data_IF_942155588533
#
_entry.id   IF_942155588533
#
_cell.length_a   1.000
_cell.length_b   1.000
_cell.length_c   1.000
_cell.angle_alpha   90.00
_cell.angle_beta   90.00
_cell.angle_gamma   90.00
#
_symmetry.space_group_name_H-M   'P 1'
#
loop_
_entity.id
_entity.type
_entity.pdbx_description
1 polymer ?
#
# COMPACT_ATOMS: atom_id res chain seq x y z
N UNK A 1 -21.15 15.93 14.60
CA UNK A 1 -20.58 14.38 13.64
C UNK A 1 -20.03 14.16 12.33
N UNK A 2 -18.42 14.05 12.71
CA UNK A 2 -18.18 13.40 11.53
C UNK A 2 -18.08 12.21 10.99
N UNK A 3 -18.70 10.93 10.42
CA UNK A 3 -19.75 10.40 10.14
C UNK A 3 -18.33 9.77 9.06
N UNK A 4 -17.42 8.95 9.69
CA UNK A 4 -16.38 8.60 8.51
C UNK A 4 -16.93 7.41 8.19
N UNK A 5 -17.04 7.31 6.58
CA UNK A 5 -17.81 6.29 5.93
C UNK A 5 -16.63 5.18 5.80
N UNK A 6 -16.56 4.47 6.93
CA UNK A 6 -16.09 3.26 6.55
C UNK A 6 -16.40 1.80 6.95
N UNK A 7 -16.13 1.11 6.18
CA UNK A 7 -16.92 -0.15 6.16
C UNK A 7 -17.09 -1.08 7.97
N UNK A 8 -15.83 -0.81 8.32
CA UNK A 8 -15.87 -1.19 10.37
C UNK A 8 -16.96 -0.04 10.69
N UNK A 9 -16.70 1.61 10.95
CA UNK A 9 -17.63 2.24 11.93
C UNK A 9 -19.45 2.17 11.09
N UNK A 10 -20.05 1.29 9.63
CA UNK A 10 -20.89 1.48 9.02
C UNK A 10 -21.40 -0.09 10.18
N UNK A 11 -20.62 -0.82 9.72
CA UNK A 11 -20.91 -2.19 9.86
C UNK A 11 -21.06 -2.23 12.11
N UNK A 12 -20.18 -1.35 12.73
CA UNK A 12 -20.62 -1.51 14.22
C UNK A 12 -21.82 -0.70 14.27
N UNK A 13 -22.19 0.36 13.76
CA UNK A 13 -23.57 1.00 13.56
C UNK A 13 -24.60 0.09 13.15
N UNK A 14 -24.61 -0.88 12.32
CA UNK A 14 -25.24 -1.59 11.89
C UNK A 14 -25.40 -3.16 13.01
N UNK A 15 -24.63 -2.65 14.24
CA UNK A 15 -24.94 -3.90 15.16
C UNK A 15 -24.17 -5.22 15.42
N UNK A 16 -23.26 -5.30 14.14
CA UNK A 16 -21.95 -6.56 13.97
C UNK A 16 -20.97 -6.05 15.13
N UNK A 17 -20.40 -7.18 15.34
CA UNK A 17 -19.57 -7.11 16.57
C UNK A 17 -18.22 -7.30 15.70
N UNK A 18 -17.27 -6.41 16.41
CA UNK A 18 -16.12 -6.22 15.44
C UNK A 18 -15.19 -6.26 15.97
N UNK A 19 -13.91 -7.77 15.44
CA UNK A 19 -13.01 -7.79 16.14
C UNK A 19 -11.57 -7.71 15.31
N UNK A 20 -10.70 -6.71 15.13
CA UNK A 20 -9.78 -5.97 13.74
C UNK A 20 -10.63 -5.97 12.69
N UNK A 21 -10.16 -6.95 11.30
CA UNK A 21 -10.77 -6.81 10.37
C UNK A 21 -11.91 -8.03 10.17
N UNK A 22 -12.28 -8.02 11.24
CA UNK A 22 -13.55 -9.25 11.30
C UNK A 22 -15.01 -9.44 11.89
N UNK A 23 -16.10 -9.34 11.59
CA UNK A 23 -17.07 -8.99 12.29
C UNK A 23 -17.72 -10.37 12.41
N UNK A 24 -19.05 -10.17 13.80
CA UNK A 24 -20.26 -11.41 13.75
C UNK A 24 -20.97 -10.80 12.79
N UNK A 25 -21.57 -11.91 11.90
CA UNK A 25 -22.49 -12.26 11.22
C UNK A 25 -24.13 -12.14 11.72
N UNK A 26 -24.96 -10.83 11.64
CA UNK A 26 -26.26 -10.60 12.07
C UNK A 26 -27.00 -11.67 11.59
N UNK A 27 -26.80 -12.29 10.06
CA UNK A 27 -27.40 -12.63 9.55
C UNK A 27 -27.34 -14.24 9.23
N UNK A 28 -26.58 -14.97 10.17
CA UNK A 28 -25.95 -16.28 10.04
C UNK A 28 -26.80 -16.92 11.30
N UNK A 29 -27.48 -16.09 12.25
CA UNK A 29 -28.15 -16.65 13.34
C UNK A 29 -27.32 -18.21 13.82
N UNK A 30 -26.19 -17.95 14.09
CA UNK A 30 -25.43 -19.13 14.70
C UNK A 30 -23.92 -18.99 15.24
N UNK A 31 -24.03 -20.12 15.67
CA UNK A 31 -22.69 -20.32 16.41
C UNK A 31 -20.99 -19.75 16.03
N UNK A 32 -21.15 -19.74 15.13
CA UNK A 32 -19.63 -19.30 14.09
C UNK A 32 -19.55 -17.80 15.02
N UNK A 33 -18.32 -17.70 15.39
CA UNK A 33 -18.14 -16.43 15.99
C UNK A 33 -17.41 -15.39 14.25
N UNK A 34 -17.20 -14.18 14.32
CA UNK A 34 -16.58 -13.62 13.29
C UNK A 34 -16.10 -13.85 11.60
N UNK A 35 -17.19 -14.30 11.12
CA UNK A 35 -17.91 -14.78 9.73
C UNK A 35 -17.60 -14.07 8.80
N UNK A 36 -17.51 -12.54 9.12
CA UNK A 36 -17.83 -11.40 8.06
C UNK A 36 -15.87 -11.06 8.00
N UNK A 37 -15.67 -11.43 7.42
CA UNK A 37 -14.45 -10.37 6.65
C UNK A 37 -15.01 -9.12 6.03
N UNK A 38 -13.67 -8.22 6.11
CA UNK A 38 -13.89 -6.86 5.36
C UNK A 38 -12.85 -6.24 5.25
N UNK A 39 -12.30 -5.45 4.44
CA UNK A 39 -12.02 -4.12 3.78
C UNK A 39 -12.14 -2.79 3.95
N UNK A 40 -11.57 -1.89 3.31
CA UNK A 40 -12.08 -0.92 3.13
C UNK A 40 -13.27 -0.44 2.14
N UNK A 41 -13.47 -1.87 1.43
CA UNK A 41 -14.46 -1.28 0.57
C UNK A 41 -15.45 -2.28 0.30
N UNK A 42 -15.27 -3.55 0.96
CA UNK A 42 -16.23 -4.66 0.48
C UNK A 42 -16.52 -5.41 2.17
N UNK A 43 -17.28 -5.70 2.76
CA UNK A 43 -17.77 -6.97 3.63
C UNK A 43 -18.23 -7.95 3.11
N UNK A 44 -17.67 -9.33 3.55
CA UNK A 44 -18.49 -10.83 3.02
C UNK A 44 -17.96 -11.48 4.13
N UNK A 45 -19.70 -12.09 4.37
CA UNK A 45 -19.50 -13.56 5.00
C UNK A 45 -19.55 -14.39 4.29
N UNK A 46 -18.40 -15.42 5.06
CA UNK A 46 -17.89 -16.79 4.53
C UNK A 46 -18.60 -17.53 4.87
N UNK A 47 -19.98 -17.84 6.08
CA UNK A 47 -20.96 -18.70 5.66
C UNK A 47 -22.02 -18.66 5.04
N UNK A 48 -22.70 -17.21 5.00
CA UNK A 48 -24.20 -17.12 4.33
C UNK A 48 -23.96 -16.26 3.29
N UNK A 49 -22.75 -15.92 2.78
CA UNK A 49 -22.22 -15.47 1.15
C UNK A 49 -22.85 -14.45 1.28
N UNK A 50 -23.53 -13.35 2.70
CA UNK A 50 -23.79 -12.70 2.37
C UNK A 50 -22.58 -10.92 2.07
N UNK A 51 -22.89 -10.29 1.23
CA UNK A 51 -22.00 -8.98 0.69
C UNK A 51 -22.35 -7.95 0.88
N UNK A 52 -21.89 -7.14 1.40
CA UNK A 52 -22.39 -5.19 1.49
C UNK A 52 -20.84 -4.38 1.10
N UNK A 53 -21.31 -3.27 0.48
CA UNK A 53 -20.10 -2.23 -0.19
C UNK A 53 -20.83 -1.29 1.14
N UNK A 54 -19.77 -0.11 0.63
CA UNK A 54 -19.87 1.41 2.10
C UNK A 54 -21.88 1.62 1.09
N UNK A 55 -21.52 1.35 0.06
CA UNK A 55 -23.03 2.38 -0.07
C UNK A 55 -24.37 1.85 -0.49
N UNK A 56 -23.92 0.58 0.29
CA UNK A 56 -25.12 -0.82 0.32
C UNK A 56 -25.56 -0.59 2.52
N UNK A 57 -23.92 -0.75 2.94
CA UNK A 57 -24.56 -0.50 4.52
C UNK A 57 -24.81 0.52 4.22
N UNK A 58 -24.36 2.01 4.02
CA UNK A 58 -25.09 3.48 4.20
C UNK A 58 -26.19 3.53 3.90
N UNK A 59 -26.96 3.24 2.66
CA UNK A 59 -28.47 2.95 2.59
C UNK A 59 -29.26 2.25 3.31
N UNK A 60 -28.65 1.10 4.16
CA UNK A 60 -29.40 0.07 4.98
C UNK A 60 -29.43 1.23 6.36
N UNK A 61 -28.65 1.75 6.63
CA UNK A 61 -28.45 2.69 7.96
C UNK A 61 -29.61 4.36 7.48
N UNK A 62 -30.08 4.56 6.66
CA UNK A 62 -30.67 5.50 6.11
C UNK A 62 -30.11 6.78 6.10
N UNK A 63 -28.52 6.48 5.69
CA UNK A 63 -28.09 7.60 5.81
C UNK A 63 -28.15 8.78 4.60
N UNK A 64 -28.93 7.91 3.50
CA UNK A 64 -29.30 8.65 2.17
C UNK A 64 -30.05 9.35 2.09
N UNK A 65 -31.59 8.48 2.91
CA UNK A 65 -32.84 9.21 2.59
C UNK A 65 -32.81 10.23 3.20
N UNK A 66 -33.76 11.33 2.31
CA UNK A 66 -33.80 12.77 2.58
C UNK A 66 -32.79 13.70 2.35
N UNK A 67 -31.07 13.41 2.01
CA UNK A 67 -30.12 14.08 2.18
C UNK A 67 -29.76 14.34 0.99
N UNK A 68 -29.97 14.99 -0.34
CA UNK A 68 -28.89 15.06 -1.45
C UNK A 68 -27.68 15.69 -0.70
N UNK A 69 -27.32 16.46 -0.28
CA UNK A 69 -26.06 16.88 0.42
C UNK A 69 -24.93 15.83 1.33
N UNK A 70 -25.42 15.08 1.86
CA UNK A 70 -25.15 14.27 2.65
C UNK A 70 -24.65 12.91 1.47
N UNK A 71 -25.03 12.48 0.84
CA UNK A 71 -24.82 11.95 -0.76
C UNK A 71 -24.39 12.20 -1.44
N UNK A 72 -24.27 13.11 -1.44
CA UNK A 72 -22.96 13.89 -2.83
C UNK A 72 -21.68 14.13 -2.57
N UNK A 73 -21.26 14.68 -0.58
CA UNK A 73 -19.95 14.43 0.06
C UNK A 73 -20.11 13.47 -0.32
N UNK A 74 -20.38 12.28 0.24
CA UNK A 74 -19.91 10.64 0.48
C UNK A 74 -19.01 10.30 -1.15
N UNK A 75 -20.01 10.63 -2.05
CA UNK A 75 -19.32 10.20 -3.28
C UNK A 75 -18.35 10.90 -3.65
N UNK A 76 -17.87 12.57 -3.25
CA UNK A 76 -16.92 13.22 -3.48
C UNK A 76 -15.84 12.81 -2.59
N UNK A 77 -16.20 12.45 -1.84
CA UNK A 77 -15.04 11.90 -0.52
C UNK A 77 -14.96 10.12 -1.14
N UNK A 78 -15.36 9.84 -1.59
CA UNK A 78 -15.29 8.22 -2.52
C UNK A 78 -14.07 8.31 -3.34
N UNK A 79 -14.31 9.31 -3.84
CA UNK A 79 -13.68 9.45 -5.25
C UNK A 79 -12.07 10.25 -5.13
N UNK A 80 -12.02 11.08 -3.86
CA UNK A 80 -10.71 11.60 -3.50
C UNK A 80 -10.05 10.26 -2.81
N UNK A 81 -10.82 9.52 -2.00
CA UNK A 81 -9.92 8.10 -1.63
C UNK A 81 -9.40 7.27 -2.74
N UNK A 82 -10.34 7.60 -3.68
CA UNK A 82 -9.38 6.29 -5.01
C UNK A 82 -8.83 7.07 -5.84
N UNK A 83 -8.60 8.26 -5.70
CA UNK A 83 -7.62 9.18 -6.42
C UNK A 83 -6.74 8.84 -5.89
N UNK A 84 -6.35 8.99 -4.33
CA UNK A 84 -5.09 8.97 -3.81
C UNK A 84 -4.53 7.82 -3.90
N UNK A 85 -5.55 6.91 -3.61
CA UNK A 85 -5.25 5.24 -3.84
C UNK A 85 -4.23 4.80 -4.87
N UNK A 86 -4.96 5.49 -6.20
CA UNK A 86 -4.20 5.28 -7.22
C UNK A 86 -2.72 5.95 -7.25
N UNK A 87 -2.72 7.34 -6.89
CA UNK A 87 -1.60 8.21 -6.94
C UNK A 87 -0.79 7.36 -5.98
N UNK A 88 -1.01 7.03 -5.30
CA UNK A 88 0.19 6.41 -3.93
C UNK A 88 0.52 5.09 -4.80
N UNK A 89 -0.35 4.24 -5.64
CA UNK A 89 0.17 3.14 -6.22
C UNK A 89 0.94 3.48 -7.29
N UNK A 90 0.93 4.11 -8.35
CA UNK A 90 1.37 5.01 -9.31
C UNK A 90 2.61 5.44 -8.80
N UNK A 91 2.71 6.24 -7.45
CA UNK A 91 4.55 6.23 -6.69
C UNK A 91 5.18 5.46 -6.61
N UNK A 92 3.90 4.30 -5.63
CA UNK A 92 5.39 3.38 -5.21
C UNK A 92 6.01 2.22 -6.60
N UNK A 93 5.27 2.24 -7.55
CA UNK A 93 5.55 1.79 -8.77
C UNK A 93 6.46 2.48 -9.63
N UNK A 94 6.32 3.68 -9.94
CA UNK A 94 7.45 5.05 -10.07
C UNK A 94 8.95 4.62 -9.32
N UNK A 95 8.59 4.88 -7.99
CA UNK A 95 9.72 4.85 -7.13
C UNK A 95 10.32 2.91 -7.43
N UNK A 96 9.63 2.23 -7.38
CA UNK A 96 10.48 0.45 -7.31
C UNK A 96 10.77 0.36 -8.45
N UNK A 97 10.39 1.36 -9.64
CA UNK A 97 11.25 0.96 -11.45
C UNK A 97 12.69 1.35 -11.03
N UNK A 98 12.29 2.70 -10.59
CA UNK A 98 13.28 3.77 -10.08
C UNK A 98 14.91 2.82 -9.13
N UNK A 99 14.27 2.26 -8.44
CA UNK A 99 15.48 1.58 -7.63
C UNK A 99 15.71 -0.05 -7.80
N UNK A 100 15.02 -0.85 -8.98
CA UNK A 100 15.50 -1.37 -9.67
C UNK A 100 16.67 -0.98 -11.05
N UNK A 101 15.82 0.25 -11.88
CA UNK A 101 17.36 0.53 -13.10
C UNK A 101 18.46 1.11 -12.25
N UNK A 102 18.49 1.49 -11.15
CA UNK A 102 19.89 1.88 -10.01
C UNK A 102 20.43 0.54 -10.12
N UNK A 103 19.43 -0.83 -9.41
CA UNK A 103 20.53 -1.69 -8.70
C UNK A 103 20.97 -2.32 -10.30
N UNK A 104 20.09 -3.02 -11.13
CA UNK A 104 20.80 -3.30 -12.84
C UNK A 104 21.80 -2.42 -13.44
N UNK A 105 21.82 -1.01 -13.42
CA UNK A 105 22.79 -0.65 -13.74
C UNK A 105 24.19 -0.65 -12.81
N UNK A 106 24.44 -0.87 -11.64
CA UNK A 106 25.17 -1.03 -10.61
C UNK A 106 25.81 -2.42 -10.63
N UNK A 107 24.59 -3.19 -10.58
CA UNK A 107 24.92 -4.62 -10.96
C UNK A 107 25.84 -5.08 -12.36
N UNK A 108 25.59 -4.51 -13.18
CA UNK A 108 26.14 -4.73 -14.76
C UNK A 108 27.36 -4.24 -14.40
N UNK A 109 27.94 -2.98 -13.39
CA UNK A 109 28.97 -2.33 -13.16
C UNK A 109 30.07 -3.33 -12.97
N UNK A 110 28.99 -3.33 -11.54
CA UNK A 110 29.46 -4.26 -11.33
C UNK A 110 30.51 -5.67 -11.16
N UNK A 111 30.00 -6.30 -12.28
CA UNK A 111 30.49 -7.51 -12.94
C UNK A 111 30.96 -7.11 -13.90
N UNK A 112 31.15 -6.01 -14.87
CA UNK A 112 32.43 -5.90 -15.54
C UNK A 112 33.80 -5.37 -14.68
N UNK A 113 33.35 -4.54 -13.39
CA UNK A 113 34.34 -4.57 -12.57
C UNK A 113 35.42 -6.25 -11.95
N UNK A 114 34.44 -6.53 -11.61
CA UNK A 114 34.96 -8.35 -11.13
C UNK A 114 35.78 -8.92 -12.37
N UNK A 115 35.46 -8.77 -13.89
CA UNK A 115 36.02 -9.37 -14.81
C UNK A 115 36.85 -8.69 -15.55
N UNK A 116 37.07 -7.08 -15.13
CA UNK A 116 38.16 -6.51 -15.36
C UNK A 116 39.15 -6.58 -14.57
N UNK A 117 39.19 -6.66 -13.15
CA UNK A 117 40.27 -7.12 -12.05
C UNK A 117 40.75 -8.75 -11.66
N UNK A 118 39.75 -9.67 -13.35
CA UNK A 118 40.29 -11.02 -12.97
C UNK A 118 41.29 -11.24 -14.27
N UNK A 119 41.24 -9.96 -15.34
CA UNK A 119 42.06 -9.71 -16.64
C UNK A 119 43.47 -9.26 -16.12
N UNK A 120 43.17 -8.06 -15.51
CA UNK A 120 43.88 -6.81 -15.16
C UNK A 120 44.93 -7.01 -14.20
N UNK A 121 45.70 -7.84 -13.83
CA UNK A 121 46.41 -8.15 -12.38
C UNK A 121 47.26 -6.41 -12.23
N UNK A 122 47.38 -5.99 -13.33
CA UNK A 122 49.01 -5.38 -12.93
C UNK A 122 48.28 -3.54 -13.35
N UNK A 123 47.16 -3.28 -13.40
CA UNK A 123 47.20 -1.97 -13.66
C UNK A 123 46.42 -1.00 -12.31
N UNK A 124 47.24 -0.40 -11.76
CA UNK A 124 46.70 0.23 -10.37
C UNK A 124 45.48 0.96 -10.55
N UNK A 125 45.30 1.48 -12.22
CA UNK A 125 44.26 2.62 -12.55
C UNK A 125 42.48 1.60 -12.67
N UNK A 126 42.92 1.26 -13.33
CA UNK A 126 41.63 -0.03 -13.71
C UNK A 126 41.45 -0.70 -12.68
N UNK A 127 42.48 -0.87 -11.69
CA UNK A 127 41.88 -1.76 -10.45
C UNK A 127 40.84 -0.47 -9.40
N UNK A 128 41.68 0.54 -9.24
CA UNK A 128 40.93 1.46 -8.12
C UNK A 128 39.75 2.18 -9.22
N UNK A 129 39.39 1.62 -10.62
CA UNK A 129 37.61 2.16 -11.10
C UNK A 129 36.83 1.27 -10.63
N UNK A 130 37.65 -0.18 -10.55
CA UNK A 130 37.08 -2.01 -10.47
C UNK A 130 36.47 -1.20 -9.31
N UNK A 131 37.10 -1.04 -8.41
CA UNK A 131 36.83 -1.38 -6.72
C UNK A 131 35.70 0.09 -6.65
N UNK A 132 36.10 0.95 -6.53
CA UNK A 132 34.92 1.96 -6.72
C UNK A 132 33.73 1.31 -7.20
N UNK A 133 33.56 0.75 -8.20
CA UNK A 133 31.98 0.36 -9.08
C UNK A 133 31.86 -1.08 -8.39
N UNK A 134 32.86 -1.71 -7.52
CA UNK A 134 32.14 -2.69 -6.12
C UNK A 134 31.54 -2.19 -5.14
N UNK A 135 31.95 -0.78 -4.39
CA UNK A 135 31.59 -0.73 -3.22
C UNK A 135 30.38 0.29 -3.71
N UNK A 136 30.03 1.20 -4.30
CA UNK A 136 29.09 1.58 -4.95
C UNK A 136 27.90 0.32 -5.10
N UNK A 137 28.31 -0.94 -5.49
CA UNK A 137 27.12 -1.62 -5.57
C UNK A 137 26.70 -2.10 -4.09
N UNK A 138 28.00 -2.46 -3.64
CA UNK A 138 27.76 -3.55 -2.34
C UNK A 138 27.04 -1.89 -0.89
N UNK A 139 27.31 -0.61 -1.59
CA UNK A 139 26.77 0.48 -0.79
C UNK A 139 25.69 0.75 -1.20
N UNK A 140 24.55 0.95 -2.00
CA UNK A 140 23.32 0.70 -2.61
C UNK A 140 22.42 -0.87 -2.37
N UNK A 141 23.30 -1.96 -2.33
CA UNK A 141 22.28 -3.20 -1.37
C UNK A 141 22.24 -2.97 -0.11
N UNK A 142 23.29 -2.77 0.19
CA UNK A 142 22.83 -2.35 1.95
C UNK A 142 21.98 -0.99 2.28
N UNK A 143 21.71 -0.55 1.63
CA UNK A 143 20.96 0.90 1.82
C UNK A 143 19.67 0.16 1.35
N UNK A 144 19.16 -0.51 0.58
CA UNK A 144 18.05 -1.75 0.24
C UNK A 144 17.42 -2.32 1.33
N UNK A 145 18.63 -2.65 2.11
CA UNK A 145 18.03 -4.08 3.19
C UNK A 145 18.04 -3.39 4.41
N UNK A 146 19.43 -2.18 5.12
CA UNK A 146 19.13 -1.52 6.04
C UNK A 146 18.29 -0.25 6.29
N UNK A 147 17.72 0.45 5.32
CA UNK A 147 17.24 2.13 5.20
C UNK A 147 15.69 1.27 4.60
N UNK A 148 15.74 0.31 4.24
CA UNK A 148 13.99 -0.33 3.75
C UNK A 148 13.55 0.51 2.53
N UNK A 149 14.65 0.91 1.43
CA UNK A 149 13.84 1.95 0.32
C UNK A 149 12.79 0.69 -0.95
N UNK A 150 12.76 -0.37 -0.41
CA UNK A 150 11.26 -1.26 -1.13
C UNK A 150 10.53 -1.06 -0.10
N UNK A 151 10.41 -0.67 1.08
CA UNK A 151 9.40 -1.32 2.27
C UNK A 151 8.47 0.31 2.25
N UNK A 152 6.78 -0.78 1.88
CA UNK A 152 5.91 -0.04 1.41
C UNK A 152 5.66 1.45 2.98
N UNK A 153 6.16 1.11 3.87
CA UNK A 153 5.96 1.94 5.27
C UNK A 153 6.83 3.06 5.17
N UNK A 154 8.04 3.07 4.81
CA UNK A 154 8.96 4.16 4.39
C UNK A 154 8.64 4.82 3.10
N UNK A 155 8.14 4.19 2.04
CA UNK A 155 7.45 4.43 0.50
C UNK A 155 6.49 5.68 0.81
N UNK A 156 5.82 4.45 1.88
CA UNK A 156 4.03 5.87 2.32
C UNK A 156 4.65 7.41 3.22
N UNK A 157 5.91 6.97 4.10
CA UNK A 157 6.02 8.22 4.77
C UNK A 157 6.70 9.57 3.73
N UNK A 158 7.63 8.61 2.74
CA UNK A 158 8.01 9.76 1.99
C UNK A 158 7.16 10.72 0.92
N UNK A 159 5.83 9.93 0.30
CA UNK A 159 4.82 9.72 -0.26
C UNK A 159 4.17 10.70 1.05
N UNK A 160 3.37 10.95 1.60
CA UNK A 160 3.19 11.87 2.34
C UNK A 160 3.68 12.90 3.12
N UNK A 161 5.29 13.30 2.95
CA UNK A 161 5.83 14.20 3.67
C UNK A 161 5.60 15.06 1.77
N UNK A 162 6.00 14.81 0.81
CA UNK A 162 5.90 15.21 -0.65
C UNK A 162 4.46 15.63 -1.01
N UNK A 163 3.37 14.88 -0.51
CA UNK A 163 1.84 15.55 -0.01
C UNK A 163 1.77 16.75 0.59
N UNK A 164 2.56 16.72 1.67
CA UNK A 164 2.21 17.75 2.55
C UNK A 164 3.35 19.33 2.30
N UNK A 165 3.95 18.73 1.50
CA UNK A 165 4.96 20.01 0.78
C UNK A 165 4.55 20.88 -0.50
N UNK A 166 3.33 20.23 -1.16
CA UNK A 166 2.58 20.35 -2.37
C UNK A 166 1.58 21.32 -2.17
#
# INVERSE_FOLDING_TARGET
MNATFEIGSLLEQLGFHLRGRRAECIHCQGRSRYTVAFTAEVAFCHRCKWTANVVMLARELGLFDGNPEMRERFFREARERRRETEEFKQFVSDRLETISRQYRALARAATHAEDCLREVEQDPYVSELAWDALERFRTFEARIECEGLCDLEVIRSEWSKLRAAA
#
